data_IF_085737113015
#
_entry.id   IF_085737113015
#
_cell.length_a   1.000
_cell.length_b   1.000
_cell.length_c   1.000
_cell.angle_alpha   90.00
_cell.angle_beta   90.00
_cell.angle_gamma   90.00
#
_symmetry.space_group_name_H-M   'P 1'
#
loop_
_entity.id
_entity.type
_entity.pdbx_description
1 polymer ?
#
# COMPACT_ATOMS: atom_id res chain seq x y z
N UNK A 1 8.23 0.77 5.67
CA UNK A 1 7.92 -0.34 5.76
C UNK A 1 6.70 -0.62 6.75
N UNK A 2 6.84 -0.53 8.32
CA UNK A 2 6.10 -1.15 9.65
C UNK A 2 4.52 -0.31 9.18
N UNK A 3 4.61 0.79 8.67
CA UNK A 3 3.27 1.66 8.25
C UNK A 3 2.52 0.53 7.38
N UNK A 4 2.82 -0.15 6.12
CA UNK A 4 2.13 -0.82 5.32
C UNK A 4 1.20 -2.24 5.55
N UNK A 5 2.12 -2.81 6.47
CA UNK A 5 2.06 -3.89 6.94
C UNK A 5 0.46 -3.67 8.03
N UNK A 6 1.07 -2.96 9.29
CA UNK A 6 -0.20 -2.33 10.27
C UNK A 6 -1.45 -1.77 9.09
N UNK A 7 -1.42 -1.66 8.18
CA UNK A 7 -2.95 -0.87 7.34
C UNK A 7 -3.35 -1.77 7.05
N UNK A 8 -2.44 -2.99 6.10
CA UNK A 8 -2.69 -3.68 5.20
C UNK A 8 -3.74 -4.84 6.35
N UNK A 9 -3.14 -5.62 7.32
CA UNK A 9 -3.65 -6.33 8.34
C UNK A 9 -4.83 -5.68 8.48
N UNK A 10 -5.00 -4.55 9.04
CA UNK A 10 -6.33 -3.77 9.57
C UNK A 10 -7.35 -3.58 8.41
N UNK A 11 -7.03 -3.07 7.45
CA UNK A 11 -8.00 -3.47 6.09
C UNK A 11 -8.51 -5.03 5.87
N UNK A 12 -7.79 -5.66 6.48
CA UNK A 12 -8.13 -7.43 5.70
C UNK A 12 -9.28 -7.87 7.09
N UNK A 13 -8.51 -7.64 8.26
CA UNK A 13 -9.69 -7.76 9.17
C UNK A 13 -10.95 -6.67 8.92
N UNK A 14 -10.90 -5.34 8.79
CA UNK A 14 -12.14 -4.55 8.98
C UNK A 14 -13.32 -4.57 7.54
N UNK A 15 -13.39 -5.47 6.65
CA UNK A 15 -13.41 -5.68 5.38
C UNK A 15 -14.30 -6.99 5.59
N UNK A 16 -14.40 -8.19 6.39
CA UNK A 16 -15.30 -8.83 6.76
C UNK A 16 -15.96 -8.44 7.61
N UNK A 17 -15.49 -7.65 9.08
CA UNK A 17 -16.18 -7.43 9.67
C UNK A 17 -17.26 -6.08 9.85
N UNK A 18 -17.16 -5.33 9.22
CA UNK A 18 -17.96 -4.28 8.75
C UNK A 18 -18.42 -4.34 7.21
N UNK A 19 -17.79 -5.19 6.27
CA UNK A 19 -18.85 -5.12 4.73
C UNK A 19 -19.59 -6.23 4.70
N UNK A 20 -19.49 -7.37 5.49
CA UNK A 20 -20.58 -8.98 5.79
C UNK A 20 -21.56 -8.27 5.88
N UNK A 21 -22.07 -7.47 6.77
CA UNK A 21 -23.88 -7.30 7.50
C UNK A 21 -24.23 -6.55 6.40
N UNK A 22 -23.38 -5.46 5.14
CA UNK A 22 -23.94 -4.91 3.70
C UNK A 22 -25.24 -4.00 4.40
N UNK A 23 -24.63 -3.65 5.66
CA UNK A 23 -25.51 -2.59 6.46
C UNK A 23 -24.47 -1.00 5.40
N UNK A 24 -25.64 -0.30 5.17
CA UNK A 24 -25.00 1.27 4.61
C UNK A 24 -24.13 2.14 5.29
N UNK A 25 -24.41 2.34 6.92
CA UNK A 25 -23.62 2.40 7.60
C UNK A 25 -22.16 1.81 7.68
N UNK A 26 -21.62 0.79 7.79
CA UNK A 26 -20.90 0.13 7.91
C UNK A 26 -20.13 -0.31 6.71
N UNK A 27 -20.65 -0.45 5.70
CA UNK A 27 -20.27 0.19 4.26
C UNK A 27 -19.36 1.54 3.87
N UNK A 28 -20.00 2.72 4.71
CA UNK A 28 -19.49 3.77 4.64
C UNK A 28 -17.98 4.15 5.04
N UNK A 29 -17.67 2.95 6.82
CA UNK A 29 -17.55 2.58 7.45
C UNK A 29 -15.85 2.28 6.73
N UNK A 30 -16.32 1.22 6.04
CA UNK A 30 -14.84 -0.21 5.33
C UNK A 30 -14.37 0.80 4.65
N UNK A 31 -15.21 1.37 3.60
CA UNK A 31 -14.82 1.83 2.50
C UNK A 31 -13.72 3.06 3.08
N UNK A 32 -14.14 3.94 3.87
CA UNK A 32 -13.23 4.84 4.53
C UNK A 32 -12.11 4.23 4.71
N UNK A 33 -12.05 3.27 6.03
CA UNK A 33 -10.57 2.61 6.23
C UNK A 33 -9.93 1.89 5.27
N UNK A 34 -10.47 1.58 4.11
CA UNK A 34 -10.07 1.17 2.72
C UNK A 34 -8.94 2.33 2.28
N UNK A 35 -9.86 3.11 2.21
CA UNK A 35 -9.44 4.84 1.39
C UNK A 35 -8.07 5.32 2.14
N UNK A 36 -8.52 5.58 3.44
CA UNK A 36 -7.09 5.97 3.99
C UNK A 36 -6.01 5.50 4.44
N UNK A 37 -6.65 3.88 4.62
CA UNK A 37 -5.07 3.43 4.69
C UNK A 37 -4.03 2.65 3.47
N UNK A 38 -4.97 2.55 1.97
CA UNK A 38 -4.41 2.90 0.88
C UNK A 38 -3.71 4.27 0.51
N UNK A 39 -4.59 5.09 0.42
CA UNK A 39 -4.04 6.65 0.41
C UNK A 39 -2.73 7.12 1.28
N UNK A 40 -3.35 6.76 2.31
CA UNK A 40 -2.07 6.75 3.30
C UNK A 40 -0.26 6.07 3.19
N UNK A 41 -0.98 4.62 2.65
CA UNK A 41 0.22 4.20 2.03
C UNK A 41 0.56 4.89 0.60
N UNK A 42 0.35 5.62 -0.08
CA UNK A 42 0.33 6.30 -1.31
C UNK A 42 1.34 7.38 -1.22
N UNK A 43 1.16 8.17 -0.29
CA UNK A 43 2.06 9.33 0.29
C UNK A 43 3.11 8.92 0.30
N UNK A 44 3.24 7.55 1.33
CA UNK A 44 4.60 7.35 1.91
C UNK A 44 5.33 7.18 -0.15
N UNK A 45 4.98 6.41 -0.23
CA UNK A 45 5.46 6.14 -1.54
C UNK A 45 5.98 7.18 -2.57
N UNK A 46 5.07 7.98 -2.76
CA UNK A 46 5.25 8.93 -3.57
C UNK A 46 6.69 10.27 -2.62
N UNK A 47 6.31 10.04 -1.23
CA UNK A 47 7.56 10.86 -0.61
C UNK A 47 8.97 9.88 -0.79
N UNK A 48 8.66 8.85 -0.75
CA UNK A 48 10.16 7.97 -1.10
C UNK A 48 10.66 8.10 -2.20
N UNK A 49 9.56 8.26 -3.46
CA UNK A 49 10.08 8.01 -4.56
C UNK A 49 10.90 9.61 -4.67
N UNK A 50 10.05 10.62 -4.39
CA UNK A 50 11.12 11.69 -4.16
C UNK A 50 12.30 12.24 -3.55
N UNK A 51 12.49 11.74 -2.61
CA UNK A 51 13.34 11.41 -1.51
C UNK A 51 14.52 10.62 -2.06
N UNK A 52 14.37 9.75 -2.64
CA UNK A 52 15.46 8.44 -3.13
C UNK A 52 16.09 8.98 -4.88
N UNK A 53 15.22 9.60 -5.60
CA UNK A 53 15.63 9.31 -6.84
C UNK A 53 16.18 10.98 -6.54
N UNK A 54 17.54 10.66 -7.53
CA UNK A 54 18.22 12.34 -8.37
C UNK A 54 17.06 13.44 -9.04
N UNK A 55 17.05 14.33 -8.82
CA UNK A 55 16.50 15.73 -9.68
C UNK A 55 16.37 15.22 -11.16
N UNK A 56 17.60 15.07 -11.75
CA UNK A 56 17.43 14.39 -13.12
C UNK A 56 16.34 13.55 -13.35
N UNK A 57 16.08 12.80 -12.80
CA UNK A 57 14.76 12.15 -12.76
C UNK A 57 13.50 11.74 -12.06
N UNK A 58 13.97 12.88 -11.44
CA UNK A 58 12.32 12.51 -10.43
C UNK A 58 11.57 12.76 -11.30
N UNK A 59 11.30 13.99 -12.05
CA UNK A 59 9.13 13.67 -12.96
C UNK A 59 9.13 13.02 -13.48
N UNK A 60 10.64 12.13 -13.77
CA UNK A 60 10.00 10.89 -15.01
C UNK A 60 9.84 9.89 -14.05
N UNK A 61 10.63 9.14 -12.55
CA UNK A 61 9.94 8.06 -12.04
C UNK A 61 8.81 8.64 -11.49
N UNK A 62 8.38 9.39 -11.20
CA UNK A 62 7.15 10.40 -10.68
C UNK A 62 6.00 9.87 -11.36
N UNK A 63 6.15 10.00 -12.57
CA UNK A 63 5.04 9.81 -13.66
C UNK A 63 4.77 8.44 -13.84
N UNK A 64 5.77 7.62 -14.10
CA UNK A 64 5.43 6.15 -14.12
C UNK A 64 5.32 5.88 -12.44
N UNK A 65 5.26 5.64 -11.88
CA UNK A 65 4.61 5.59 -10.13
C UNK A 65 3.08 5.99 -9.78
N UNK A 66 2.79 7.02 -10.26
CA UNK A 66 1.47 7.74 -10.45
C UNK A 66 0.88 6.76 -11.09
N UNK A 67 0.92 6.96 -12.49
CA UNK A 67 0.37 6.19 -13.78
C UNK A 67 0.46 5.02 -13.31
N UNK A 68 0.55 4.04 -12.89
CA UNK A 68 0.94 2.80 -12.88
C UNK A 68 -0.24 2.87 -11.24
N UNK A 69 0.18 3.58 -10.57
CA UNK A 69 -1.24 3.34 -8.80
C UNK A 69 -2.36 3.82 -9.80
N UNK A 70 -1.94 4.95 -10.51
CA UNK A 70 -3.72 5.08 -10.70
C UNK A 70 -4.23 3.94 -11.70
N UNK A 71 -3.26 3.66 -12.89
CA UNK A 71 -4.74 2.49 -13.80
C UNK A 71 -4.82 2.05 -13.17
N UNK A 72 -4.07 1.05 -11.81
CA UNK A 72 -4.05 -0.33 -11.49
C UNK A 72 -5.30 0.01 -10.41
N UNK A 73 -5.80 1.46 -9.72
CA UNK A 73 -6.95 1.62 -9.27
C UNK A 73 -8.35 1.66 -10.02
N UNK A 74 -7.93 2.04 -11.29
CA UNK A 74 -8.52 1.90 -12.28
C UNK A 74 -9.20 0.53 -12.56
N UNK A 75 -8.32 -0.12 -13.19
CA UNK A 75 -8.69 -1.55 -13.85
C UNK A 75 -8.97 -2.16 -12.32
N UNK A 76 -8.49 -2.25 -11.15
CA UNK A 76 -9.44 -2.82 -9.87
C UNK A 76 -10.80 -2.55 -10.08
N UNK A 77 -11.63 -1.02 -9.77
CA UNK A 77 -12.66 -0.59 -9.98
C UNK A 77 -13.14 -1.23 -10.77
N UNK A 78 -13.20 -1.37 -11.85
CA UNK A 78 -13.83 -1.52 -13.52
C UNK A 78 -14.06 -3.29 -13.70
N UNK A 79 -12.69 -3.93 -12.64
CA UNK A 79 -12.97 -5.08 -12.82
C UNK A 79 -13.88 -5.71 -11.40
N UNK A 80 -13.79 -5.21 -10.24
CA UNK A 80 -14.61 -5.04 -9.29
C UNK A 80 -16.27 -4.70 -9.99
N UNK A 81 -16.59 -4.11 -10.61
CA UNK A 81 -17.92 -3.49 -11.15
C UNK A 81 -18.39 -4.95 -11.77
N UNK A 82 -17.80 -4.83 -12.43
CA UNK A 82 -18.04 -6.46 -13.67
C UNK A 82 -18.42 -7.65 -12.99
N UNK A 83 -17.90 -7.90 -11.80
CA UNK A 83 -17.89 -8.95 -10.99
C UNK A 83 -19.76 -8.75 -10.09
N UNK A 84 -19.54 -7.44 -9.54
CA UNK A 84 -20.95 -7.15 -8.69
C UNK A 84 -22.04 -7.50 -9.29
N UNK A 85 -23.35 -8.33 -8.15
CA UNK A 85 -24.21 -8.09 -8.91
C UNK A 85 -24.97 -7.18 -9.07
N UNK A 86 -26.74 -7.21 -9.57
CA UNK A 86 -27.71 -5.94 -9.40
C UNK A 86 -28.03 -5.54 -8.46
N UNK A 87 -27.72 -6.54 -7.28
CA UNK A 87 -28.46 -6.01 -5.95
C UNK A 87 -27.25 -4.99 -5.32
N UNK A 88 -25.60 -5.05 -5.62
CA UNK A 88 -24.70 -4.61 -5.04
C UNK A 88 -23.63 -5.71 -3.85
N UNK A 89 -24.68 -7.09 -3.86
CA UNK A 89 -24.29 -7.70 -2.65
C UNK A 89 -23.34 -8.34 -3.11
N UNK A 90 -21.83 -8.70 -2.98
CA UNK A 90 -21.20 -9.64 -3.17
C UNK A 90 -20.39 -9.99 -2.62
N UNK A 91 -20.65 -10.98 -1.31
CA UNK A 91 -19.85 -11.61 -0.07
C UNK A 91 -18.66 -12.20 -0.80
N UNK A 92 -18.68 -12.51 -2.22
CA UNK A 92 -17.12 -13.29 -2.71
C UNK A 92 -16.21 -12.06 -2.86
N UNK A 93 -16.69 -11.24 -3.91
CA UNK A 93 -15.72 -10.19 -4.07
C UNK A 93 -14.89 -9.41 -2.45
N UNK A 94 -16.59 -9.53 -1.27
CA UNK A 94 -15.70 -9.00 -0.21
C UNK A 94 -14.56 -9.79 0.68
N UNK A 95 -14.93 -10.92 0.60
CA UNK A 95 -13.60 -12.09 0.81
C UNK A 95 -12.42 -12.15 -0.11
N UNK A 96 -12.70 -11.87 -1.56
CA UNK A 96 -11.41 -12.13 -2.42
C UNK A 96 -10.27 -10.64 -1.91
N UNK A 97 -11.06 -9.23 -2.08
CA UNK A 97 -10.68 -8.12 -1.26
C UNK A 97 -9.85 -8.54 -0.12
N UNK A 98 -10.31 -8.69 1.25
CA UNK A 98 -10.06 -8.84 2.56
C UNK A 98 -8.52 -10.10 2.27
N UNK A 99 -8.38 -11.17 1.34
CA UNK A 99 -7.68 -12.05 1.25
C UNK A 99 -6.90 -11.62 0.33
N UNK A 100 -6.19 -10.67 -0.21
CA UNK A 100 -5.77 -9.70 -0.86
C UNK A 100 -4.99 -8.64 0.03
N UNK A 101 -5.77 -8.15 0.60
CA UNK A 101 -5.30 -7.08 1.83
C UNK A 101 -4.14 -7.96 2.46
N UNK A 102 -4.32 -9.37 3.34
CA UNK A 102 -4.13 -10.41 3.87
C UNK A 102 -2.40 -10.78 3.27
N UNK A 103 -2.99 -10.87 1.83
CA UNK A 103 -1.67 -11.32 1.24
C UNK A 103 -0.75 -10.29 1.34
N UNK A 104 -1.03 -9.37 0.97
CA UNK A 104 -0.33 -7.78 1.02
C UNK A 104 0.53 -7.47 2.53
N UNK A 105 -0.48 -7.82 3.50
CA UNK A 105 0.59 -8.06 4.81
C UNK A 105 1.68 -8.74 4.57
N UNK A 106 1.02 -10.30 4.22
CA UNK A 106 2.00 -11.64 4.79
C UNK A 106 3.48 -11.23 4.13
N UNK A 107 3.08 -10.15 2.92
CA UNK A 107 4.26 -9.68 1.66
C UNK A 107 4.72 -8.52 1.99
N UNK A 108 4.40 -7.53 2.92
CA UNK A 108 5.25 -6.67 3.57
C UNK A 108 5.68 -7.12 4.57
N UNK A 109 5.46 -8.13 5.46
CA UNK A 109 5.84 -8.72 6.91
C UNK A 109 7.67 -9.61 6.53
N UNK A 110 7.38 -10.05 5.18
CA UNK A 110 8.11 -11.56 4.79
C UNK A 110 9.39 -10.86 4.16
N UNK A 111 9.23 -9.72 3.03
CA UNK A 111 9.51 -9.11 2.39
C UNK A 111 10.63 -8.09 3.05
N UNK A 112 9.30 -7.17 3.60
CA UNK A 112 10.49 -5.97 4.63
C UNK A 112 10.66 -6.07 5.91
N UNK A 113 10.52 -7.63 5.95
CA UNK A 113 11.93 -8.18 7.14
C UNK A 113 12.78 -8.54 6.66
N UNK A 114 12.99 -8.95 5.99
CA UNK A 114 14.19 -9.34 5.29
C UNK A 114 15.35 -7.85 4.68
N UNK A 115 14.41 -6.97 4.39
CA UNK A 115 15.31 -5.94 3.83
C UNK A 115 15.70 -5.07 4.75
N UNK A 116 14.39 -4.34 6.18
CA UNK A 116 15.25 -4.10 7.23
C UNK A 116 16.51 -4.82 7.90
N UNK A 117 16.38 -6.30 7.69
CA UNK A 117 17.39 -7.15 8.64
C UNK A 117 18.98 -6.80 7.52
N UNK A 118 18.91 -6.56 6.34
CA UNK A 118 20.19 -6.60 5.44
C UNK A 118 20.70 -5.23 5.45
N UNK A 119 19.72 -4.24 5.49
CA UNK A 119 19.78 -2.65 5.78
C UNK A 119 20.02 -2.05 6.89
N UNK A 120 20.13 -2.86 7.75
CA UNK A 120 20.92 -2.60 9.22
C UNK A 120 22.15 -2.60 9.26
N UNK A 121 23.11 -3.11 8.52
CA UNK A 121 24.68 -3.13 8.48
C UNK A 121 24.85 -1.96 7.44
N UNK A 122 24.08 -1.34 6.68
CA UNK A 122 24.68 -0.67 5.58
C UNK A 122 24.42 0.71 6.31
N UNK A 123 23.20 1.04 7.19
CA UNK A 123 22.76 3.21 7.12
C UNK A 123 24.42 3.52 7.74
N UNK A 124 25.16 2.72 8.41
CA UNK A 124 26.99 3.03 8.60
C UNK A 124 27.79 3.64 7.26
N UNK A 125 27.60 3.87 6.05
CA UNK A 125 28.33 4.06 5.29
C UNK A 125 27.70 5.28 4.15
N UNK A 126 27.98 6.27 3.38
CA UNK A 126 29.17 6.81 3.17
C UNK A 126 29.32 7.84 3.56
N UNK A 127 28.73 8.73 4.81
CA UNK A 127 29.08 9.89 5.35
C UNK A 127 30.13 9.91 6.11
N UNK A 128 30.51 8.50 7.03
CA UNK A 128 31.29 8.37 7.96
C UNK A 128 32.30 8.53 7.12
N UNK A 129 32.63 8.13 5.32
CA UNK A 129 33.70 8.41 4.87
C UNK A 129 34.47 9.26 4.31
N UNK A 130 33.52 10.51 4.15
CA UNK A 130 33.76 11.74 3.68
C UNK A 130 34.50 12.70 5.29
N UNK A 131 34.25 12.19 6.41
CA UNK A 131 34.54 12.96 7.43
C UNK A 131 36.17 12.26 7.91
N UNK A 132 36.07 11.36 7.75
CA UNK A 132 37.72 10.91 7.83
C UNK A 132 38.90 11.27 6.45
N UNK A 133 38.51 11.61 5.12
CA UNK A 133 39.61 12.63 4.51
C UNK A 133 39.61 14.24 4.16
N UNK A 134 38.74 14.41 5.86
CA UNK A 134 39.50 16.05 5.34
C UNK A 134 39.98 15.78 7.16
N UNK A 135 40.73 15.06 7.61
CA UNK A 135 41.47 14.95 9.06
C UNK A 135 42.93 14.61 8.31
#
# INVERSE_FOLDING_TARGET
MAVGDRAARGVAVALPVFGLPFSPLLLVVVVLVVNVAGHGIKIVVDTMVQHECADAFRGRVFAVNDTTFNLAYVLGMVAASLAVPDDGRSPLLLAAAAAGFAVLAVGYGIIGGRWARAAGDDIAGPVAAKTAAED
#
